data_IF_506539913022
#
_entry.id   IF_506539913022
#
_cell.length_a   1.000
_cell.length_b   1.000
_cell.length_c   1.000
_cell.angle_alpha   90.00
_cell.angle_beta   90.00
_cell.angle_gamma   90.00
#
_symmetry.space_group_name_H-M   'P 1'
#
loop_
_entity.id
_entity.type
_entity.pdbx_description
1 polymer ?
#
# COMPACT_ATOMS: atom_id res chain seq x y z
N UNK A 1 14.66 -18.16 11.33
CA UNK A 1 13.31 -18.87 9.69
C UNK A 1 11.83 -18.37 10.07
N UNK A 2 12.34 -17.18 9.27
CA UNK A 2 10.47 -16.69 8.36
C UNK A 2 10.98 -15.69 8.12
N UNK A 3 11.54 -15.50 6.86
CA UNK A 3 11.41 -14.21 6.02
C UNK A 3 11.46 -14.72 4.27
N UNK A 4 10.69 -15.52 4.04
CA UNK A 4 10.67 -15.87 2.67
C UNK A 4 9.44 -16.23 2.08
N UNK A 5 7.85 -16.02 2.62
CA UNK A 5 6.39 -16.15 2.32
C UNK A 5 6.51 -15.76 0.91
N UNK A 6 7.18 -14.74 -0.24
CA UNK A 6 6.63 -14.13 -1.25
C UNK A 6 5.31 -13.43 -1.14
N UNK A 7 5.28 -13.22 -0.29
CA UNK A 7 3.24 -12.93 0.11
C UNK A 7 3.89 -11.66 0.91
N UNK A 8 2.62 -10.36 0.39
CA UNK A 8 2.30 -9.18 0.90
C UNK A 8 2.13 -8.84 2.01
N UNK A 9 2.44 -8.49 3.16
CA UNK A 9 2.36 -8.12 4.28
C UNK A 9 2.01 -9.16 5.22
N UNK A 10 2.71 -10.18 5.04
CA UNK A 10 2.87 -11.37 5.68
C UNK A 10 3.48 -11.27 6.76
N UNK A 11 3.91 -10.39 7.55
CA UNK A 11 4.62 -9.94 9.05
C UNK A 11 2.89 -10.37 10.09
N UNK A 12 3.58 -11.21 10.86
CA UNK A 12 2.72 -11.56 12.29
C UNK A 12 2.81 -9.63 12.80
N UNK A 13 1.32 -9.22 13.58
CA UNK A 13 0.88 -8.04 13.90
C UNK A 13 0.66 -7.11 12.41
N UNK A 14 1.03 -7.14 11.59
CA UNK A 14 0.89 -6.38 10.17
C UNK A 14 -1.02 -6.74 10.02
N UNK A 15 -1.63 -5.58 10.13
CA UNK A 15 -2.91 -5.38 9.81
C UNK A 15 -3.67 -4.42 8.12
N UNK A 16 -2.83 -5.23 7.43
CA UNK A 16 -3.56 -4.98 6.29
C UNK A 16 -4.40 -5.80 5.67
N UNK A 17 -4.55 -7.09 5.55
CA UNK A 17 -5.51 -8.05 5.29
C UNK A 17 -6.58 -7.88 6.53
N UNK A 18 -6.52 -7.68 7.35
CA UNK A 18 -7.90 -7.22 8.19
C UNK A 18 -8.30 -5.72 7.62
N UNK A 19 -7.56 -4.71 7.67
CA UNK A 19 -8.18 -3.51 7.25
C UNK A 19 -9.12 -3.70 6.28
N UNK A 20 -8.53 -4.16 4.91
CA UNK A 20 -9.10 -4.45 3.97
C UNK A 20 -9.90 -4.70 3.46
N UNK A 21 -10.52 -5.90 4.63
CA UNK A 21 -11.69 -6.93 4.06
C UNK A 21 -12.89 -5.95 5.15
N UNK A 22 -12.44 -4.98 6.67
CA UNK A 22 -12.97 -4.25 7.60
C UNK A 22 -13.69 -2.89 6.37
N UNK A 23 -13.03 -2.46 5.05
CA UNK A 23 -12.86 -1.29 4.87
C UNK A 23 -14.32 -1.94 3.32
N UNK A 24 -14.53 -2.89 3.17
CA UNK A 24 -15.41 -3.13 1.71
C UNK A 24 -14.56 -3.64 1.12
N UNK A 25 -13.30 -3.52 0.91
CA UNK A 25 -12.56 -3.85 -0.57
C UNK A 25 -13.05 -5.17 -0.80
N UNK A 26 -12.80 -6.29 -0.01
CA UNK A 26 -13.16 -7.75 -0.16
C UNK A 26 -13.97 -8.11 0.90
N UNK A 27 -14.59 -9.03 0.14
CA UNK A 27 -15.74 -9.45 1.02
C UNK A 27 -15.65 -10.38 1.92
N UNK A 28 -14.35 -10.95 2.42
CA UNK A 28 -13.93 -11.93 3.36
C UNK A 28 -12.61 -11.44 3.98
N UNK A 29 -11.86 -11.78 4.71
CA UNK A 29 -10.42 -11.36 5.16
C UNK A 29 -9.93 -12.74 4.20
N UNK A 30 -8.66 -12.22 3.19
CA UNK A 30 -7.71 -12.94 2.84
C UNK A 30 -6.25 -13.10 3.67
N UNK A 31 -5.83 -14.57 3.57
CA UNK A 31 -4.72 -14.58 4.24
C UNK A 31 -3.60 -14.12 2.98
N UNK A 32 -2.47 -14.00 3.42
CA UNK A 32 -1.06 -13.38 2.00
C UNK A 32 -1.29 -14.18 1.35
N UNK A 33 -1.12 -15.73 1.55
CA UNK A 33 -1.33 -16.19 0.44
C UNK A 33 -2.39 -16.51 -0.24
N UNK A 34 -3.29 -16.04 -0.10
CA UNK A 34 -4.22 -15.72 -1.13
C UNK A 34 -4.56 -14.74 -1.78
N UNK A 35 -3.36 -14.41 -1.82
CA UNK A 35 -3.19 -12.70 -2.01
C UNK A 35 -3.38 -12.31 -3.89
N UNK A 36 -3.57 -14.05 -4.82
CA UNK A 36 -3.50 -13.45 -6.03
C UNK A 36 -5.37 -13.27 -6.20
N UNK A 37 -5.73 -13.87 -5.46
CA UNK A 37 -7.58 -13.65 -5.54
C UNK A 37 -8.36 -12.36 -5.61
N UNK A 38 -6.98 -11.30 -5.10
CA UNK A 38 -7.56 -9.64 -5.25
C UNK A 38 -7.90 -9.24 -6.76
N UNK A 39 -7.29 -9.54 -7.88
CA UNK A 39 -7.58 -9.56 -9.14
C UNK A 39 -8.87 -10.36 -9.44
N UNK A 40 -9.57 -11.14 -8.69
CA UNK A 40 -10.86 -11.60 -9.01
C UNK A 40 -12.02 -10.16 -8.50
N UNK A 41 -11.38 -9.29 -7.69
CA UNK A 41 -12.38 -8.34 -7.44
C UNK A 41 -11.49 -7.18 -8.15
N UNK A 42 -10.58 -7.07 -9.64
CA UNK A 42 -10.18 -5.91 -9.48
C UNK A 42 -9.39 -4.70 -9.16
N UNK A 43 -8.41 -5.63 -7.81
CA UNK A 43 -7.66 -5.23 -6.86
C UNK A 43 -6.34 -5.98 -7.38
N UNK A 44 -5.45 -4.83 -7.40
CA UNK A 44 -3.90 -5.45 -7.67
C UNK A 44 -3.12 -4.80 -6.09
N UNK A 45 -1.79 -5.47 -5.97
CA UNK A 45 -1.00 -5.48 -4.71
C UNK A 45 0.71 -5.89 -5.52
N UNK A 46 1.26 -4.31 -4.90
CA UNK A 46 2.44 -4.86 -5.29
C UNK A 46 3.36 -3.76 -4.44
N UNK A 47 4.75 -4.03 -4.41
CA UNK A 47 5.64 -3.57 -3.52
C UNK A 47 6.11 -2.18 -4.17
N UNK A 48 6.72 -1.06 -3.50
CA UNK A 48 7.84 0.04 -4.15
C UNK A 48 8.92 -0.34 -4.07
N UNK A 49 9.66 -0.96 -3.17
CA UNK A 49 10.82 -1.57 -3.36
C UNK A 49 10.86 -3.41 -3.38
N UNK A 50 11.01 -4.02 -4.45
CA UNK A 50 11.07 -5.19 -4.64
C UNK A 50 12.15 -6.73 -3.14
N UNK A 51 12.76 -5.49 -2.47
CA UNK A 51 13.86 -6.20 -1.83
C UNK A 51 13.03 -7.28 -0.32
N UNK A 52 13.25 -8.49 -0.54
CA UNK A 52 12.41 -9.19 1.11
C UNK A 52 13.45 -8.49 2.15
N UNK A 53 13.32 -8.22 3.11
CA UNK A 53 13.73 -8.38 4.25
C UNK A 53 13.74 -6.73 5.13
N UNK A 54 13.68 -5.59 4.91
CA UNK A 54 13.91 -4.40 5.31
C UNK A 54 12.66 -4.13 5.98
N UNK A 55 12.95 -3.73 7.74
CA UNK A 55 11.68 -2.82 8.37
C UNK A 55 12.03 -1.73 6.97
N UNK A 56 11.13 -1.02 7.18
CA UNK A 56 10.63 0.34 6.70
C UNK A 56 11.05 1.62 6.44
N UNK A 57 12.09 1.57 8.03
CA UNK A 57 13.30 2.27 8.21
C UNK A 57 14.62 1.55 7.88
N UNK A 58 14.72 0.84 6.99
CA UNK A 58 16.11 0.16 6.60
C UNK A 58 16.15 0.44 4.89
N UNK A 59 15.26 0.72 4.62
CA UNK A 59 14.91 1.36 3.08
C UNK A 59 15.96 2.32 3.13
N UNK A 60 17.14 2.52 2.06
CA UNK A 60 17.56 4.01 2.11
C UNK A 60 16.73 4.82 1.16
N UNK A 61 16.92 6.33 1.48
CA UNK A 61 15.83 7.08 0.24
C UNK A 61 16.26 6.55 -1.35
N UNK A 62 17.33 6.54 -1.56
CA UNK A 62 17.67 5.90 -3.26
C UNK A 62 17.31 4.49 -3.80
N UNK A 63 16.67 3.66 -2.57
CA UNK A 63 15.92 2.26 -3.09
C UNK A 63 14.39 2.86 -3.45
N UNK A 64 13.87 3.75 -2.42
CA UNK A 64 12.17 4.26 -2.12
C UNK A 64 12.46 5.44 -3.42
N UNK A 65 13.27 5.74 -3.90
CA UNK A 65 12.81 6.43 -5.20
C UNK A 65 12.94 5.93 -6.78
N UNK A 66 14.25 4.96 -6.60
CA UNK A 66 14.39 3.96 -7.57
C UNK A 66 12.96 3.31 -8.07
N UNK A 67 12.41 3.10 -6.15
CA UNK A 67 11.11 1.79 -6.45
C UNK A 67 10.20 2.95 -6.74
N UNK A 68 9.95 4.13 -6.73
CA UNK A 68 8.75 5.00 -6.78
C UNK A 68 9.22 4.97 -8.66
N UNK A 69 10.36 4.75 -9.50
CA UNK A 69 10.27 4.66 -11.14
C UNK A 69 9.60 3.70 -11.43
N UNK A 70 9.97 3.03 -10.87
CA UNK A 70 9.58 1.44 -11.01
C UNK A 70 8.36 1.28 -11.21
N UNK A 71 7.43 2.11 -10.27
CA UNK A 71 6.22 1.92 -9.65
C UNK A 71 5.22 2.74 -10.86
N UNK A 72 6.05 4.00 -10.74
CA UNK A 72 5.41 4.89 -11.92
C UNK A 72 5.35 4.08 -13.33
N UNK A 73 5.97 3.15 -13.78
CA UNK A 73 6.17 2.43 -15.10
C UNK A 73 5.12 1.44 -14.90
N UNK A 74 5.36 1.08 -14.00
CA UNK A 74 3.91 -0.30 -13.97
C UNK A 74 2.31 0.49 -13.75
N UNK A 75 2.18 1.61 -13.23
CA UNK A 75 0.91 2.41 -13.09
C UNK A 75 0.48 3.06 -14.55
N UNK A 76 1.61 3.54 -15.35
CA UNK A 76 1.41 3.86 -16.56
C UNK A 76 1.52 2.33 -17.67
N UNK A 77 1.75 1.35 -17.16
CA UNK A 77 1.10 0.46 -18.40
C UNK A 77 0.20 -0.27 -17.71
N UNK A 78 -0.41 -0.36 -16.66
CA UNK A 78 -1.49 -1.32 -16.50
C UNK A 78 -2.71 -0.11 -16.12
N UNK A 79 -2.43 1.22 -15.61
CA UNK A 79 -3.42 2.26 -15.86
C UNK A 79 -4.72 2.17 -14.60
N UNK A 80 -4.29 1.44 -13.44
CA UNK A 80 -5.65 1.44 -12.58
C UNK A 80 -6.29 2.88 -12.16
N UNK A 81 -7.54 2.88 -12.27
CA UNK A 81 -8.34 4.51 -11.57
C UNK A 81 -7.23 4.65 -10.39
N UNK A 82 -7.02 3.93 -9.51
CA UNK A 82 -6.20 4.41 -8.30
C UNK A 82 -5.43 3.96 -7.80
N UNK A 83 -3.87 4.49 -7.41
CA UNK A 83 -3.03 3.97 -6.46
C UNK A 83 -3.35 4.39 -5.33
N UNK A 84 -3.09 3.60 -4.58
CA UNK A 84 -2.94 3.43 -3.05
C UNK A 84 -1.81 3.01 -2.69
N UNK A 85 -1.09 4.05 -1.95
CA UNK A 85 0.53 4.29 -1.28
C UNK A 85 0.64 3.61 0.36
N UNK A 86 0.34 2.87 0.48
CA UNK A 86 0.39 2.49 2.31
C UNK A 86 1.41 2.80 2.88
N UNK A 87 1.46 4.03 3.36
CA UNK A 87 2.63 4.58 4.42
C UNK A 87 3.16 5.92 3.97
N UNK A 88 2.74 7.26 4.64
CA UNK A 88 3.22 8.77 3.79
C UNK A 88 5.00 8.60 4.04
N UNK A 89 5.71 8.76 4.55
CA UNK A 89 7.17 8.63 4.44
C UNK A 89 7.24 7.57 3.28
N UNK A 90 7.10 6.25 2.96
CA UNK A 90 7.43 5.49 1.22
C UNK A 90 6.88 6.29 0.40
N UNK A 91 5.48 7.27 0.28
CA UNK A 91 5.51 8.24 -0.76
C UNK A 91 6.26 8.99 -0.84
N UNK A 92 6.14 9.79 0.09
CA UNK A 92 7.45 11.31 0.37
C UNK A 92 8.42 10.84 -0.38
N UNK A 93 8.86 9.91 0.37
CA UNK A 93 9.94 9.56 -0.19
C UNK A 93 10.44 8.55 -1.67
N UNK A 94 9.47 8.23 -1.97
CA UNK A 94 9.34 7.47 -3.57
C UNK A 94 9.21 8.40 -4.83
N UNK A 95 8.13 9.37 -4.27
CA UNK A 95 7.67 10.81 -5.35
C UNK A 95 8.12 11.92 -4.99
N UNK A 96 9.34 12.14 -4.33
CA UNK A 96 9.69 13.42 -3.85
C UNK A 96 8.53 14.58 -2.93
N UNK A 97 7.98 14.27 -2.59
CA UNK A 97 6.50 14.98 -2.39
C UNK A 97 6.44 14.99 -0.62
N UNK A 98 7.71 15.90 -0.42
CA UNK A 98 7.81 16.25 1.01
C UNK A 98 6.98 16.78 1.97
N UNK A 99 5.69 17.24 1.36
CA UNK A 99 4.75 17.83 2.52
C UNK A 99 3.57 16.86 1.97
N UNK A 100 3.69 15.97 1.63
CA UNK A 100 2.03 14.93 1.05
C UNK A 100 1.91 14.46 2.49
N UNK A 101 -0.08 14.96 2.69
CA UNK A 101 -0.74 14.37 3.72
C UNK A 101 -1.15 12.55 3.35
N UNK A 102 -2.17 12.40 4.42
CA UNK A 102 -2.77 11.20 3.98
C UNK A 102 -4.15 11.63 3.00
N UNK A 103 -4.76 11.05 2.68
CA UNK A 103 -5.89 11.05 1.72
C UNK A 103 -5.40 11.26 0.17
N UNK A 104 -6.38 11.72 -0.35
CA UNK A 104 -6.27 11.97 -1.79
C UNK A 104 -5.19 13.14 -2.46
N UNK A 105 -4.57 12.66 -3.03
CA UNK A 105 -2.94 13.56 -3.60
C UNK A 105 -3.34 14.54 -4.58
N UNK A 106 -2.93 15.32 -5.34
CA UNK A 106 -3.12 16.51 -6.49
C UNK A 106 -1.56 15.70 -7.38
N UNK A 107 -1.04 14.86 -7.09
CA UNK A 107 -0.62 14.32 -7.99
C UNK A 107 -0.94 13.25 -8.55
N UNK A 108 -0.98 13.24 -9.77
CA UNK A 108 -1.42 11.95 -10.94
C UNK A 108 -0.36 10.95 -11.48
N UNK A 109 -0.75 10.12 -11.67
CA UNK A 109 0.60 9.30 -12.69
C UNK A 109 -0.41 8.84 -14.22
N UNK A 110 -0.07 9.54 -15.30
CA UNK A 110 -0.97 9.90 -16.26
C UNK A 110 -2.66 10.05 -15.90
N UNK A 111 -3.62 8.80 -16.45
CA UNK A 111 -5.03 9.51 -15.77
C UNK A 111 -5.28 8.73 -14.28
N UNK A 112 -4.13 7.71 -13.57
CA UNK A 112 -4.40 7.17 -12.39
C UNK A 112 -4.38 8.21 -11.17
N UNK A 113 -5.06 8.47 -10.47
CA UNK A 113 -5.35 8.86 -9.21
C UNK A 113 -4.83 8.73 -7.95
N UNK A 114 -3.86 9.39 -6.76
CA UNK A 114 -3.17 8.99 -6.26
C UNK A 114 -3.67 8.92 -4.86
N UNK A 115 -3.72 8.25 -3.95
CA UNK A 115 -4.05 8.23 -2.41
C UNK A 115 -2.92 7.79 -1.53
N UNK A 116 -2.63 7.92 -0.37
CA UNK A 116 -2.07 7.99 0.81
C UNK A 116 -2.66 7.35 1.46
N UNK A 117 -2.47 6.20 2.21
CA UNK A 117 -2.91 5.72 3.58
C UNK A 117 -1.99 5.45 4.50
N UNK A 118 -3.24 5.13 5.58
CA UNK A 118 -1.65 4.70 6.95
C UNK A 118 -0.90 3.56 6.85
N UNK A 119 -0.20 3.46 7.35
CA UNK A 119 0.88 2.46 7.10
C UNK A 119 0.38 1.37 8.75
N UNK A 120 0.11 -0.02 8.00
CA UNK A 120 -0.75 -1.07 8.52
C UNK A 120 0.33 -1.91 9.92
N UNK A 121 1.64 -1.81 9.36
CA UNK A 121 2.65 -1.90 10.83
C UNK A 121 1.73 -2.03 12.24
N UNK A 122 1.83 -3.35 12.73
CA UNK A 122 1.74 -3.41 14.35
C UNK A 122 3.05 -2.19 14.83
N UNK A 123 3.70 -2.12 14.52
CA UNK A 123 4.60 -1.45 15.10
C UNK A 123 3.86 0.70 15.07
N UNK A 124 2.94 0.75 14.65
CA UNK A 124 2.38 2.20 14.59
C UNK A 124 1.43 2.06 15.35
N UNK A 125 1.46 2.16 16.35
CA UNK A 125 0.47 2.56 17.76
C UNK A 125 -0.60 3.41 17.42
N UNK A 126 -0.62 4.73 16.42
CA UNK A 126 -1.45 5.39 16.80
C UNK A 126 -2.48 5.13 15.73
N UNK A 127 -2.56 4.29 14.54
CA UNK A 127 -3.57 3.82 13.65
C UNK A 127 -4.07 2.46 14.09
N UNK A 128 -5.17 2.76 15.34
CA UNK A 128 -5.95 1.03 15.62
C UNK A 128 -6.24 0.51 14.06
N UNK A 129 -6.96 -0.75 14.27
CA UNK A 129 -7.07 -1.39 13.04
C UNK A 129 -8.87 -0.69 12.86
N UNK A 130 -9.28 -0.35 13.60
CA UNK A 130 -10.76 0.24 13.22
C UNK A 130 -10.66 1.62 12.51
N UNK A 131 -9.22 2.50 12.93
CA UNK A 131 -9.15 3.77 11.78
C UNK A 131 -8.26 3.36 10.74
N UNK A 132 -7.74 2.47 10.83
CA UNK A 132 -7.15 1.76 9.49
C UNK A 132 -8.15 1.26 8.62
N UNK A 133 -8.93 0.78 9.04
CA UNK A 133 -10.27 0.16 8.10
C UNK A 133 -11.16 1.14 7.45
N UNK A 134 -11.07 2.31 8.67
CA UNK A 134 -12.20 3.56 8.37
C UNK A 134 -11.65 4.64 6.82
N UNK A 135 -10.16 4.50 7.25
CA UNK A 135 -9.17 5.52 6.12
C UNK A 135 -9.02 4.23 4.79
N UNK A 136 -9.11 3.16 4.79
CA UNK A 136 -9.09 2.45 3.46
C UNK A 136 -10.53 2.54 2.96
N UNK A 137 -12.13 2.69 3.86
CA UNK A 137 -12.85 2.89 3.17
C UNK A 137 -13.25 4.40 2.78
N UNK A 138 -12.50 5.10 3.04
CA UNK A 138 -12.83 6.59 2.67
C UNK A 138 -12.46 6.54 0.79
N UNK A 139 -11.25 5.76 0.53
CA UNK A 139 -10.99 5.25 -0.59
C UNK A 139 -11.81 4.25 -1.52
N UNK A 140 -12.06 3.47 -0.81
CA UNK A 140 -13.21 2.23 -1.48
C UNK A 140 -14.37 3.11 -1.60
N UNK A 141 -15.21 3.72 -1.07
CA UNK A 141 -16.44 4.58 -1.47
C UNK A 141 -16.31 5.84 -2.93
N UNK A 142 -15.33 5.97 -2.97
CA UNK A 142 -14.65 7.13 -4.01
C UNK A 142 -14.28 6.23 -5.16
N UNK A 143 -14.42 5.22 -4.99
CA UNK A 143 -13.47 3.75 -6.19
C UNK A 143 -14.58 3.18 -7.32
#
# INVERSE_FOLDING_TARGET
MSAETGHHFARPGNRFWPALHLSGFTPRQLKPEEQSELLGWRLGITNVVERPSAKAGELSKAELVAGGERLVAKVLEFAPEWLAVVGVTAYRDAFGERDAGMGLQEKRIGSTRVWVLPNPSGLNAHYTLPKLAAAFAELEHVS
#
